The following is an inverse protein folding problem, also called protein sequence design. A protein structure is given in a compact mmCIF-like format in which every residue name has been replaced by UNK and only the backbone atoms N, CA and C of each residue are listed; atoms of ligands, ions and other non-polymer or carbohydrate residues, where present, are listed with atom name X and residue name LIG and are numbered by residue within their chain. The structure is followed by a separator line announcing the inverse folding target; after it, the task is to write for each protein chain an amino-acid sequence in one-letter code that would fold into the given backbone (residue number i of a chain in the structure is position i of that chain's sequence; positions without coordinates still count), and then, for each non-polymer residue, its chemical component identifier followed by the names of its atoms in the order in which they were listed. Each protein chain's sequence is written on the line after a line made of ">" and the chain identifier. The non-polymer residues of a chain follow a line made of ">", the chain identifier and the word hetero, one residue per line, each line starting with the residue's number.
data_IF_427395929929
#
_entry.id   IF_427395929929
#
_cell.length_a   1.000
_cell.length_b   1.000
_cell.length_c   1.000
_cell.angle_alpha   90.00
_cell.angle_beta   90.00
_cell.angle_gamma   90.00
#
_symmetry.space_group_name_H-M   'P 1'
#
loop_
_entity.id
_entity.type
_entity.pdbx_description
1 polymer ?
#
# COMPACT_ATOMS: atom_id res chain seq x y z
N UNK A 1 -10.15 6.84 18.62
CA UNK A 1 -11.48 6.27 17.92
C UNK A 1 -10.70 5.87 16.69
N UNK A 2 -11.13 4.45 17.48
CA UNK A 2 -10.60 3.18 15.84
C UNK A 2 -12.11 3.58 15.02
N UNK A 3 -11.37 3.58 13.52
CA UNK A 3 -12.48 3.94 12.61
C UNK A 3 -13.23 2.89 11.87
N UNK A 4 -13.60 2.06 12.68
CA UNK A 4 -14.31 1.18 11.67
C UNK A 4 -15.95 0.60 12.02
N UNK A 5 -16.71 0.55 11.07
CA UNK A 5 -18.22 -0.41 12.06
C UNK A 5 -18.06 -1.76 10.88
N UNK A 6 -18.70 -2.57 12.09
CA UNK A 6 -19.35 -3.55 11.54
C UNK A 6 -20.65 -4.01 10.97
N UNK A 7 -20.97 -4.14 9.89
CA UNK A 7 -22.33 -4.38 9.68
C UNK A 7 -22.96 -5.52 9.22
N UNK A 8 -23.49 -6.05 9.84
CA UNK A 8 -24.08 -7.55 10.13
C UNK A 8 -25.32 -7.93 8.64
N UNK A 9 -24.95 -8.06 7.29
CA UNK A 9 -26.00 -8.59 6.64
C UNK A 9 -26.50 -9.87 6.77
N UNK A 10 -27.51 -10.67 7.63
CA UNK A 10 -28.47 -11.52 7.38
C UNK A 10 -29.08 -11.80 5.96
N UNK A 11 -28.43 -12.64 5.12
CA UNK A 11 -29.27 -12.90 4.08
C UNK A 11 -30.07 -14.38 3.70
N UNK A 12 -30.43 -14.78 5.08
CA UNK A 12 -31.40 -16.17 4.63
C UNK A 12 -32.87 -15.93 5.84
N UNK A 13 -33.96 -16.11 5.52
CA UNK A 13 -35.26 -16.02 5.91
C UNK A 13 -36.00 -17.61 6.39
N UNK A 14 -34.99 -18.34 5.80
CA UNK A 14 -35.18 -20.01 5.50
C UNK A 14 -35.15 -20.88 7.07
N UNK A 15 -35.44 -21.37 7.47
CA UNK A 15 -35.36 -22.40 8.66
C UNK A 15 -34.90 -23.63 8.23
N UNK A 16 -32.87 -23.64 8.89
CA UNK A 16 -32.34 -24.65 8.17
C UNK A 16 -30.85 -24.22 7.53
N UNK A 17 -31.12 -22.62 7.86
CA UNK A 17 -29.73 -21.83 6.83
C UNK A 17 -28.83 -21.79 7.81
N UNK A 18 -28.54 -22.70 8.57
CA UNK A 18 -27.56 -22.80 9.21
C UNK A 18 -25.84 -22.91 8.75
N UNK A 19 -25.28 -22.14 8.14
CA UNK A 19 -24.08 -22.16 7.51
C UNK A 19 -23.67 -21.52 5.94
N UNK A 20 -24.13 -20.20 6.02
CA UNK A 20 -23.41 -19.60 5.30
C UNK A 20 -22.52 -18.35 6.05
N UNK A 21 -21.34 -19.27 6.21
CA UNK A 21 -20.32 -18.37 7.29
C UNK A 21 -19.97 -16.95 7.08
N UNK A 22 -20.42 -16.20 7.96
CA UNK A 22 -20.34 -14.54 8.74
C UNK A 22 -18.78 -14.16 7.61
N UNK A 23 -18.94 -13.70 6.60
CA UNK A 23 -18.00 -13.07 6.49
C UNK A 23 -17.85 -11.70 6.90
N UNK A 24 -16.97 -11.05 7.76
CA UNK A 24 -16.61 -10.37 8.60
C UNK A 24 -16.50 -8.87 7.45
N UNK A 25 -17.23 -8.36 6.72
CA UNK A 25 -16.47 -6.63 6.15
C UNK A 25 -16.12 -5.63 6.96
N UNK A 26 -15.35 -5.31 6.69
CA UNK A 26 -14.42 -3.96 7.57
C UNK A 26 -14.72 -3.21 6.50
N UNK A 27 -15.73 -1.85 6.62
CA UNK A 27 -15.92 -0.85 5.88
C UNK A 27 -14.86 0.11 6.36
N UNK A 28 -14.04 0.74 5.64
CA UNK A 28 -13.49 2.38 5.76
C UNK A 28 -14.28 3.39 5.53
N UNK A 29 -14.76 3.63 6.88
CA UNK A 29 -15.68 4.74 7.04
C UNK A 29 -14.83 6.23 6.60
N UNK A 30 -13.69 5.78 6.65
CA UNK A 30 -13.00 7.77 6.64
C UNK A 30 -11.60 7.17 6.38
N UNK A 31 -11.34 7.89 5.36
CA UNK A 31 -9.71 8.06 4.74
C UNK A 31 -8.98 9.17 5.76
N UNK A 32 -7.52 8.89 5.39
CA UNK A 32 -6.61 10.21 5.79
C UNK A 32 -7.26 11.21 4.65
N UNK A 33 -6.61 12.49 5.21
CA UNK A 33 -7.18 13.51 5.11
C UNK A 33 -5.66 14.18 3.75
N UNK A 34 -4.58 13.40 3.59
CA UNK A 34 -3.24 13.43 2.71
C UNK A 34 -2.75 12.64 2.73
N UNK A 35 -2.21 11.78 3.44
CA UNK A 35 -1.19 10.78 3.27
C UNK A 35 -1.95 9.35 3.92
N UNK A 36 -2.06 8.15 2.98
CA UNK A 36 -2.34 6.93 3.21
C UNK A 36 -1.34 5.84 3.40
N UNK A 37 -0.74 5.37 4.68
CA UNK A 37 -0.09 4.13 4.37
C UNK A 37 -0.75 3.00 4.55
N UNK A 38 -0.24 1.84 4.05
CA UNK A 38 -0.65 0.75 3.64
C UNK A 38 0.02 -0.14 4.43
N UNK A 39 -0.27 -1.06 5.33
CA UNK A 39 0.84 -2.20 5.46
C UNK A 39 -0.03 -3.55 4.71
N UNK A 40 1.32 -4.20 4.03
CA UNK A 40 1.26 -5.28 3.13
C UNK A 40 1.44 -6.56 3.97
N UNK A 41 0.91 -7.85 3.52
CA UNK A 41 1.74 -9.22 4.37
C UNK A 41 2.88 -9.18 3.73
N UNK A 42 3.72 -9.79 4.76
CA UNK A 42 5.23 -9.84 4.30
C UNK A 42 5.58 -11.43 3.67
N UNK A 43 6.10 -11.34 2.65
CA UNK A 43 6.55 -12.57 1.89
C UNK A 43 5.63 -12.78 1.03
N UNK A 44 4.63 -11.65 0.23
CA UNK A 44 4.05 -12.21 -0.63
C UNK A 44 4.18 -10.67 -1.54
N UNK A 45 4.49 -11.12 -2.72
CA UNK A 45 4.86 -9.98 -4.02
C UNK A 45 3.60 -9.39 -4.72
N UNK A 46 3.69 -7.82 -4.14
CA UNK A 46 2.17 -7.47 -3.68
C UNK A 46 3.20 -6.17 -5.48
N UNK A 47 2.06 -6.20 -6.49
CA UNK A 47 2.18 -4.86 -7.55
C UNK A 47 1.49 -4.04 -6.90
N UNK A 48 1.94 -2.84 -6.94
CA UNK A 48 1.53 -1.28 -6.68
C UNK A 48 1.57 -0.57 -7.51
N UNK A 49 0.55 -0.01 -7.75
CA UNK A 49 -0.28 0.57 -8.72
C UNK A 49 0.28 1.93 -8.44
N UNK A 50 0.76 2.65 -9.84
CA UNK A 50 0.87 4.39 -9.46
C UNK A 50 -0.18 5.38 -8.93
N UNK A 51 -1.42 5.09 -9.18
CA UNK A 51 -2.66 4.97 -8.64
C UNK A 51 -3.98 4.40 -8.75
N UNK A 52 -4.53 4.71 -7.38
CA UNK A 52 -5.31 3.50 -7.20
C UNK A 52 -6.97 4.82 -6.39
N UNK A 53 -7.75 4.27 -7.01
CA UNK A 53 -9.18 4.82 -6.53
C UNK A 53 -9.83 4.19 -5.03
N UNK A 54 -9.63 5.00 -4.64
CA UNK A 54 -11.01 4.89 -2.90
C UNK A 54 -11.83 5.83 -3.13
N UNK A 55 -13.05 5.72 -3.03
CA UNK A 55 -14.29 6.09 -2.64
C UNK A 55 -14.09 7.26 -3.65
N UNK A 56 -13.98 7.13 -5.04
CA UNK A 56 -13.89 7.51 -6.21
C UNK A 56 -13.49 9.18 -6.32
N UNK A 57 -12.16 9.01 -5.48
CA UNK A 57 -10.85 9.79 -5.42
C UNK A 57 -9.57 9.16 -5.54
N UNK A 58 -8.94 9.93 -6.81
CA UNK A 58 -7.57 9.04 -7.38
C UNK A 58 -6.39 9.82 -5.90
N UNK A 59 -5.79 8.37 -5.70
CA UNK A 59 -4.64 8.31 -4.37
C UNK A 59 -3.07 8.28 -5.48
N UNK A 60 -2.48 8.97 -5.64
CA UNK A 60 -1.14 8.62 -6.21
C UNK A 60 0.50 8.22 -5.48
N UNK A 61 0.56 7.17 -5.69
CA UNK A 61 2.04 6.46 -5.37
C UNK A 61 2.81 7.50 -4.77
N UNK A 62 3.11 7.16 -3.34
CA UNK A 62 4.68 8.29 -3.04
C UNK A 62 5.18 7.15 -2.75
N UNK A 63 5.74 6.15 -2.57
CA UNK A 63 6.69 5.60 -2.48
C UNK A 63 6.41 4.17 -1.70
N UNK A 64 7.22 3.13 -1.47
CA UNK A 64 7.04 1.88 -0.48
C UNK A 64 7.99 1.68 0.09
N UNK A 65 7.99 0.58 0.83
CA UNK A 65 9.03 0.12 1.91
C UNK A 65 9.70 -1.49 1.37
N UNK A 66 10.43 -1.56 1.12
CA UNK A 66 10.67 -3.26 0.89
C UNK A 66 11.50 -3.63 1.30
N UNK A 67 11.55 -5.28 1.87
CA UNK A 67 12.31 -6.25 2.41
C UNK A 67 13.46 -7.17 0.77
N UNK A 68 14.73 -7.27 1.07
CA UNK A 68 15.13 -7.80 0.60
C UNK A 68 14.89 -9.29 0.66
N UNK A 69 14.15 -9.90 2.17
CA UNK A 69 13.94 -11.21 1.71
C UNK A 69 12.41 -11.48 2.90
N UNK A 70 11.70 -12.42 2.54
CA UNK A 70 10.29 -12.28 3.20
C UNK A 70 10.73 -12.48 4.33
N UNK A 71 11.56 -12.58 5.18
CA UNK A 71 11.40 -12.98 6.43
C UNK A 71 11.63 -11.01 7.22
N UNK A 72 12.17 -10.40 6.33
CA UNK A 72 12.55 -9.02 6.75
C UNK A 72 13.76 -8.74 7.28
N UNK A 73 14.36 -9.04 6.74
CA UNK A 73 16.40 -9.01 6.88
C UNK A 73 16.89 -7.01 7.21
N UNK A 74 16.79 -7.04 5.90
CA UNK A 74 16.94 -5.74 5.03
C UNK A 74 15.98 -5.10 4.80
N UNK A 75 15.63 -3.79 4.53
CA UNK A 75 15.06 -2.99 4.04
C UNK A 75 15.52 -1.76 3.32
N UNK A 76 14.72 -1.40 2.20
CA UNK A 76 15.01 0.06 1.58
C UNK A 76 13.48 0.65 0.75
N UNK A 77 13.69 1.51 0.14
CA UNK A 77 12.84 2.61 0.18
C UNK A 77 12.72 3.28 -1.12
N UNK A 78 11.70 2.91 -2.21
CA UNK A 78 11.63 3.67 -3.50
C UNK A 78 10.75 4.55 -3.17
N UNK A 79 11.08 6.06 -3.05
CA UNK A 79 10.64 6.95 -3.30
C UNK A 79 10.36 7.59 -4.76
N UNK A 80 8.96 8.65 -4.68
CA UNK A 80 8.51 9.09 -6.28
C UNK A 80 8.23 9.94 -6.03
N UNK A 81 9.87 11.19 -6.82
CA UNK A 81 9.79 12.56 -6.82
C UNK A 81 9.35 13.22 -8.02
N UNK A 82 8.40 13.99 -8.13
CA UNK A 82 7.80 14.91 -8.93
C UNK A 82 7.90 17.03 -8.74
N UNK A 83 9.18 16.86 -7.72
CA UNK A 83 9.08 18.00 -7.05
C UNK A 83 9.95 18.79 -8.02
N UNK A 84 9.27 20.47 -8.23
CA UNK A 84 10.20 20.86 -9.30
C UNK A 84 11.57 21.56 -8.90
N UNK A 85 12.51 21.04 -9.98
CA UNK A 85 13.98 21.14 -9.62
C UNK A 85 14.68 19.85 -9.72
N UNK A 86 13.80 18.62 -9.63
CA UNK A 86 14.59 17.36 -9.41
C UNK A 86 14.06 16.66 -10.87
N UNK A 87 14.91 15.69 -10.98
CA UNK A 87 14.29 14.85 -12.12
C UNK A 87 12.96 14.20 -12.01
N UNK A 88 12.37 14.03 -12.62
CA UNK A 88 11.05 12.92 -12.09
C UNK A 88 10.96 11.34 -12.30
N UNK A 89 10.46 10.73 -11.14
CA UNK A 89 10.80 9.12 -10.98
C UNK A 89 10.94 9.02 -9.93
N UNK A 90 11.30 7.66 -9.79
CA UNK A 90 11.96 6.98 -8.39
C UNK A 90 12.82 6.95 -8.25
N UNK A 91 13.18 7.22 -7.18
CA UNK A 91 14.51 7.16 -6.12
C UNK A 91 14.58 6.15 -5.45
N UNK A 92 15.90 4.82 -5.39
CA UNK A 92 16.19 4.40 -4.44
C UNK A 92 16.84 4.60 -3.76
N UNK A 93 16.43 4.25 -2.07
CA UNK A 93 17.38 4.61 -1.15
C UNK A 93 17.70 3.36 -0.67
N UNK A 94 19.15 2.85 -0.18
CA UNK A 94 19.65 1.78 0.32
C UNK A 94 20.76 1.54 1.13
N UNK A 95 20.62 2.27 2.32
CA UNK A 95 21.07 2.91 2.89
C UNK A 95 22.19 3.34 2.78
N UNK A 96 23.97 2.35 3.36
CA UNK A 96 24.90 2.52 2.98
C UNK A 96 25.63 2.00 1.72
N UNK A 97 24.63 1.17 1.45
CA UNK A 97 24.93 0.17 -0.04
C UNK A 97 24.92 1.02 -1.40
N UNK A 98 24.28 2.06 -1.25
CA UNK A 98 24.20 2.95 -2.28
C UNK A 98 25.30 4.51 -2.10
N UNK A 99 25.92 4.30 -0.65
CA UNK A 99 27.11 5.54 -0.71
C UNK A 99 26.33 6.32 -0.18
N UNK A 100 24.93 6.34 1.09
CA UNK A 100 24.25 7.08 1.55
C UNK A 100 23.37 7.97 0.68
N UNK A 101 23.64 7.07 -1.30
CA UNK A 101 22.86 8.57 -1.77
C UNK A 101 21.49 7.91 -2.89
N UNK A 102 20.51 8.52 -3.12
CA UNK A 102 19.28 8.13 -3.76
C UNK A 102 19.47 7.74 -5.12
N UNK A 103 19.42 6.58 -5.96
CA UNK A 103 20.11 6.22 -6.83
C UNK A 103 18.81 6.47 -7.81
N UNK A 104 18.71 7.44 -9.07
CA UNK A 104 17.38 7.06 -9.69
C UNK A 104 16.72 6.09 -10.37
N UNK A 105 15.44 5.46 -10.24
CA UNK A 105 15.25 3.55 -10.80
C UNK A 105 14.49 4.13 -12.16
N UNK A 106 15.21 3.86 -13.28
CA UNK A 106 14.22 3.73 -14.42
C UNK A 106 13.12 2.55 -14.50
N UNK A 107 13.10 1.69 -13.89
CA UNK A 107 11.65 0.77 -13.32
C UNK A 107 11.20 0.17 -12.12
N UNK A 108 10.57 1.49 -11.22
CA UNK A 108 9.97 1.32 -10.09
C UNK A 108 8.58 0.41 -10.42
N UNK A 109 7.85 0.53 -11.18
CA UNK A 109 6.25 0.78 -11.79
C UNK A 109 6.51 -1.09 -12.18
N UNK A 110 5.54 -1.71 -11.35
CA UNK A 110 5.20 -2.93 -12.06
C UNK A 110 6.19 -4.05 -11.22
N UNK A 111 7.02 -3.31 -10.98
CA UNK A 111 8.30 -4.53 -10.15
C UNK A 111 7.55 -5.39 -8.56
N UNK A 112 7.63 -6.33 -8.95
CA UNK A 112 6.88 -7.60 -7.36
C UNK A 112 8.41 -7.30 -6.55
N UNK A 113 8.20 -6.50 -5.41
CA UNK A 113 8.91 -6.39 -4.27
C UNK A 113 8.32 -7.36 -3.19
N UNK A 114 9.14 -7.59 -2.08
CA UNK A 114 8.42 -7.53 -0.61
C UNK A 114 8.16 -6.35 0.01
N UNK A 115 7.09 -5.88 -1.03
CA UNK A 115 6.95 -4.63 -0.17
C UNK A 115 6.56 -5.21 1.43
N UNK A 116 6.99 -4.48 2.24
CA UNK A 116 6.02 -4.46 3.71
C UNK A 116 4.86 -3.47 3.92
N UNK A 117 5.23 -1.51 3.44
CA UNK A 117 4.06 -0.39 3.36
C UNK A 117 4.49 0.07 1.91
N UNK A 118 3.61 0.71 2.10
CA UNK A 118 3.35 1.54 0.65
C UNK A 118 2.67 2.84 1.21
N UNK A 119 3.17 3.80 0.52
CA UNK A 119 2.32 5.15 0.83
C UNK A 119 1.53 5.99 -0.58
N UNK A 120 0.54 6.00 -0.08
CA UNK A 120 -0.21 7.09 -1.72
C UNK A 120 -0.76 8.69 -0.60
N UNK A 121 -0.48 9.57 -1.68
CA UNK A 121 -1.18 10.36 -1.89
C UNK A 121 -1.92 11.37 -1.98
N UNK A 122 -2.92 11.64 -1.52
CA UNK A 122 -4.15 12.21 -2.44
C UNK A 122 -3.76 13.83 -3.07
N UNK A 123 -4.22 13.21 -4.89
CA UNK A 123 -4.04 14.41 -5.61
C UNK A 123 -4.95 15.29 -5.62
#
# INVERSE_FOLDING_TARGET
>A
MTGFDEEFHRCCTLPGCDAAMQIETLTIKKLPTSVMFISLPVGVPVECSDEVLLSDEPWGLLGRISATTATGGHFFVHVKRDEPGKMPGFYHYDDLTNGGRAVFDEKPINFKANSVYVAYGKK
#
